data_IF_714859683711
#
_entry.id   IF_714859683711
#
_cell.length_a   1.000
_cell.length_b   1.000
_cell.length_c   1.000
_cell.angle_alpha   90.00
_cell.angle_beta   90.00
_cell.angle_gamma   90.00
#
_symmetry.space_group_name_H-M   'P 1'
#
loop_
_entity.id
_entity.type
_entity.pdbx_description
1 polymer ?
#
# COMPACT_ATOMS: atom_id res chain seq x y z
N UNK A 1 21.61 -11.01 -15.43
CA UNK A 1 21.44 -12.11 -14.63
C UNK A 1 20.79 -13.31 -15.10
N UNK A 2 21.14 -13.90 -15.31
CA UNK A 2 21.25 -15.43 -15.05
C UNK A 2 20.36 -16.27 -14.26
N UNK A 3 19.33 -16.81 -14.42
CA UNK A 3 18.02 -17.27 -13.82
C UNK A 3 17.91 -18.97 -14.26
N UNK A 4 18.45 -19.81 -13.13
CA UNK A 4 17.50 -21.19 -13.22
C UNK A 4 16.77 -21.28 -12.62
N UNK A 5 15.64 -22.22 -13.25
CA UNK A 5 14.45 -22.65 -13.11
C UNK A 5 14.63 -23.56 -11.98
N UNK A 6 14.13 -23.17 -11.14
CA UNK A 6 13.88 -24.47 -9.97
C UNK A 6 12.76 -25.21 -9.85
N UNK A 7 11.90 -24.23 -9.36
CA UNK A 7 10.28 -24.71 -9.39
C UNK A 7 8.99 -24.86 -10.75
N UNK A 8 9.57 -24.28 -11.78
CA UNK A 8 8.97 -24.13 -13.18
C UNK A 8 9.60 -25.33 -14.44
N UNK A 9 8.66 -25.25 -15.11
CA UNK A 9 9.43 -26.15 -16.56
C UNK A 9 9.01 -24.85 -17.88
N UNK A 10 10.19 -25.25 -18.66
CA UNK A 10 9.69 -24.09 -19.41
C UNK A 10 8.90 -24.45 -20.69
N UNK A 11 8.34 -23.16 -21.31
CA UNK A 11 6.72 -23.16 -21.88
C UNK A 11 5.92 -24.25 -21.55
N UNK A 12 5.64 -24.27 -20.18
CA UNK A 12 4.95 -24.92 -19.23
C UNK A 12 4.25 -23.73 -18.34
N UNK A 13 2.91 -23.60 -18.30
CA UNK A 13 2.13 -22.40 -17.34
C UNK A 13 2.95 -22.78 -15.71
N UNK A 14 3.41 -21.64 -15.23
CA UNK A 14 3.98 -22.04 -13.88
C UNK A 14 2.62 -22.38 -13.08
N UNK A 15 1.57 -22.37 -13.22
CA UNK A 15 -0.04 -22.57 -12.39
C UNK A 15 0.11 -24.47 -12.91
N UNK A 16 0.58 -24.78 -13.80
CA UNK A 16 0.43 -26.05 -14.16
C UNK A 16 -0.21 -27.60 -13.16
N UNK A 17 0.98 -27.33 -12.15
CA UNK A 17 0.86 -28.17 -11.03
C UNK A 17 0.32 -27.48 -10.08
N UNK A 18 -0.31 -26.53 -9.76
CA UNK A 18 -1.04 -25.98 -8.77
C UNK A 18 -2.90 -25.73 -9.13
N UNK A 19 -3.24 -26.93 -8.33
CA UNK A 19 -4.70 -26.59 -7.68
C UNK A 19 -5.20 -25.44 -7.57
N UNK A 20 -6.15 -25.35 -8.17
CA UNK A 20 -6.81 -23.75 -7.92
C UNK A 20 -8.49 -24.51 -7.49
N UNK A 21 -9.20 -23.88 -6.70
CA UNK A 21 -10.83 -23.81 -6.10
C UNK A 21 -11.23 -22.25 -6.09
N UNK A 22 -12.62 -22.17 -6.05
CA UNK A 22 -13.47 -21.40 -5.90
C UNK A 22 -13.40 -21.32 -4.43
N UNK A 23 -13.38 -19.88 -3.62
CA UNK A 23 -13.83 -19.54 -2.75
C UNK A 23 -14.56 -18.31 -2.53
N UNK A 24 -15.16 -18.28 -1.44
CA UNK A 24 -15.66 -16.80 -0.99
C UNK A 24 -14.99 -16.39 0.27
N UNK A 25 -15.10 -15.20 -0.12
CA UNK A 25 -14.85 -13.77 1.47
C UNK A 25 -16.07 -13.08 1.38
N UNK A 26 -16.14 -13.46 3.04
CA UNK A 26 -17.11 -12.62 3.44
C UNK A 26 -17.26 -11.74 4.75
N UNK A 27 -17.48 -10.68 5.06
CA UNK A 27 -17.44 -9.63 6.38
C UNK A 27 -19.18 -9.88 6.69
N UNK A 28 -19.20 -10.10 7.82
CA UNK A 28 -20.55 -9.25 8.04
C UNK A 28 -20.45 -8.96 9.47
N UNK A 29 -21.37 -7.69 10.11
CA UNK A 29 -21.32 -6.99 10.90
C UNK A 29 -22.28 -7.70 12.28
N UNK A 30 -22.39 -8.31 13.58
CA UNK A 30 -22.79 -8.64 14.64
C UNK A 30 -24.23 -8.80 14.41
N UNK A 31 -24.77 -8.21 13.68
CA UNK A 31 -26.36 -8.34 13.27
C UNK A 31 -26.92 -9.30 12.47
N UNK A 32 -25.61 -9.78 11.45
CA UNK A 32 -25.80 -10.54 10.59
C UNK A 32 -25.49 -9.75 8.86
N UNK A 33 -25.81 -8.60 9.01
CA UNK A 33 -25.83 -7.83 7.76
C UNK A 33 -24.50 -8.12 7.00
N UNK A 34 -24.15 -8.07 5.45
CA UNK A 34 -23.30 -8.44 4.68
C UNK A 34 -22.73 -7.31 4.57
N UNK A 35 -21.02 -6.73 5.13
CA UNK A 35 -20.35 -5.63 4.87
C UNK A 35 -19.47 -5.23 3.85
N UNK A 36 -19.16 -6.60 3.31
CA UNK A 36 -17.96 -6.87 2.44
C UNK A 36 -18.35 -8.38 1.49
N UNK A 37 -18.08 -8.80 0.41
CA UNK A 37 -18.71 -9.97 0.11
C UNK A 37 -18.15 -10.01 -1.49
N UNK A 38 -17.01 -11.21 -1.56
CA UNK A 38 -16.62 -11.20 -2.78
C UNK A 38 -16.88 -12.80 -2.97
N UNK A 39 -17.69 -13.48 -3.98
CA UNK A 39 -17.96 -14.79 -4.52
C UNK A 39 -17.29 -14.94 -5.60
N UNK A 40 -17.03 -16.54 -5.63
CA UNK A 40 -16.53 -16.89 -6.95
C UNK A 40 -14.90 -16.68 -7.41
N UNK A 41 -14.30 -16.30 -6.37
CA UNK A 41 -12.92 -15.65 -6.24
C UNK A 41 -11.89 -17.48 -6.36
N UNK A 42 -10.91 -17.18 -7.27
CA UNK A 42 -9.58 -18.53 -7.70
C UNK A 42 -8.58 -18.10 -6.92
N UNK A 43 -8.53 -19.18 -6.42
CA UNK A 43 -7.46 -19.15 -5.33
C UNK A 43 -6.47 -20.37 -5.00
N UNK A 44 -5.02 -21.01 -4.85
CA UNK A 44 -4.88 -21.89 -4.61
C UNK A 44 -5.40 -23.14 -3.37
N UNK A 45 -5.99 -24.23 -4.21
CA UNK A 45 -6.48 -25.38 -3.24
C UNK A 45 -5.88 -25.07 -1.69
N UNK A 46 -4.50 -25.26 -1.75
CA UNK A 46 -3.54 -25.38 -0.51
C UNK A 46 -3.82 -24.04 0.70
N UNK A 47 -4.36 -22.71 -0.01
CA UNK A 47 -4.26 -21.90 0.58
C UNK A 47 -5.39 -21.96 1.65
N UNK A 48 -5.18 -21.64 3.35
CA UNK A 48 -6.27 -21.36 4.15
C UNK A 48 -7.25 -20.25 3.65
N UNK A 49 -8.59 -20.67 4.36
CA UNK A 49 -9.54 -19.67 4.05
C UNK A 49 -8.96 -18.26 4.41
N UNK A 50 -8.67 -18.00 5.69
CA UNK A 50 -8.17 -16.98 5.98
C UNK A 50 -6.83 -16.06 5.15
N UNK A 51 -5.91 -16.50 4.66
CA UNK A 51 -5.40 -15.97 3.40
C UNK A 51 -6.38 -16.12 2.05
N UNK A 52 -6.71 -16.57 1.59
CA UNK A 52 -8.27 -16.16 0.47
C UNK A 52 -8.87 -14.81 0.98
N UNK A 53 -9.23 -15.13 2.22
CA UNK A 53 -9.85 -13.91 2.85
C UNK A 53 -9.16 -12.24 2.79
N UNK A 54 -7.92 -12.69 3.79
CA UNK A 54 -6.83 -11.57 3.45
C UNK A 54 -6.49 -11.43 1.54
N UNK A 55 -6.38 -11.97 0.78
CA UNK A 55 -6.14 -11.50 -0.74
C UNK A 55 -7.71 -10.88 -1.01
N UNK A 56 -8.29 -11.11 -0.80
CA UNK A 56 -9.80 -10.59 -1.33
C UNK A 56 -10.16 -9.10 -1.05
N UNK A 57 -10.06 -9.26 0.49
CA UNK A 57 -10.12 -8.22 1.25
C UNK A 57 -9.31 -6.64 0.97
N UNK A 58 -8.12 -7.05 0.61
CA UNK A 58 -7.05 -6.01 0.63
C UNK A 58 -6.30 -6.28 -0.14
N UNK A 59 -5.97 -7.39 -0.77
CA UNK A 59 -4.70 -7.25 -2.28
C UNK A 59 -5.40 -7.20 -3.50
N UNK A 60 -6.50 -7.58 -3.80
CA UNK A 60 -7.89 -7.62 -4.81
C UNK A 60 -8.26 -6.10 -4.99
N UNK A 61 -7.39 -5.58 -6.12
CA UNK A 61 -8.02 -4.46 -7.27
C UNK A 61 -9.65 -4.35 -7.00
N UNK A 62 -9.96 -3.31 -6.10
CA UNK A 62 -11.90 -3.63 -5.84
C UNK A 62 -12.91 -3.34 -7.24
N UNK A 63 -12.04 -2.51 -8.17
CA UNK A 63 -12.50 -1.63 -8.91
C UNK A 63 -11.48 -1.24 -10.40
N UNK A 64 -12.14 -0.72 -11.35
CA UNK A 64 -11.34 0.04 -12.79
C UNK A 64 -10.29 -0.88 -13.28
N UNK A 65 -10.51 -2.63 -12.99
CA UNK A 65 -9.94 -3.23 -14.23
C UNK A 65 -10.69 -3.23 -14.87
N UNK A 66 -10.24 -3.10 -16.45
CA UNK A 66 -10.69 -3.28 -17.61
C UNK A 66 -11.10 -4.82 -17.98
N UNK A 67 -12.35 -4.93 -18.43
CA UNK A 67 -12.71 -6.42 -18.86
C UNK A 67 -12.33 -6.93 -19.97
N UNK A 68 -12.12 -5.61 -20.66
CA UNK A 68 -11.62 -6.06 -22.26
C UNK A 68 -10.08 -5.49 -22.42
N UNK A 69 -9.13 -6.09 -22.41
CA UNK A 69 -7.40 -5.50 -22.79
C UNK A 69 -6.87 -5.56 -23.93
N UNK A 70 -6.29 -4.53 -24.69
CA UNK A 70 -5.45 -5.07 -25.89
C UNK A 70 -3.63 -4.43 -25.69
N UNK A 71 -3.01 -5.68 -26.13
CA UNK A 71 -1.51 -5.34 -25.69
C UNK A 71 -1.03 -3.90 -26.08
N UNK A 72 -0.19 -3.05 -26.03
CA UNK A 72 0.70 -2.03 -26.60
C UNK A 72 2.12 -2.34 -26.60
N UNK A 73 2.31 -2.39 -27.97
CA UNK A 73 3.43 -2.95 -28.96
C UNK A 73 4.83 -1.81 -28.29
N UNK A 74 5.58 -2.21 -28.00
CA UNK A 74 7.04 -1.61 -27.76
C UNK A 74 8.02 -2.28 -28.23
N UNK A 75 8.58 -2.11 -29.40
CA UNK A 75 9.23 -2.58 -30.33
C UNK A 75 11.13 -2.93 -29.48
N UNK A 76 10.62 -2.44 -28.33
CA UNK A 76 12.37 -2.77 -27.41
C UNK A 76 11.72 -4.09 -26.22
N UNK A 77 10.90 -4.23 -26.41
CA UNK A 77 10.20 -5.13 -25.23
C UNK A 77 9.45 -6.58 -26.04
N UNK A 78 10.41 -7.74 -25.94
CA UNK A 78 9.21 -9.27 -26.05
C UNK A 78 8.08 -8.78 -26.24
N UNK A 79 7.59 -9.64 -26.68
CA UNK A 79 5.82 -9.21 -27.20
C UNK A 79 4.93 -9.63 -26.39
N UNK A 80 5.47 -10.97 -25.66
CA UNK A 80 4.93 -11.94 -24.27
C UNK A 80 4.65 -11.20 -23.16
N UNK A 81 5.91 -9.82 -22.77
CA UNK A 81 6.14 -8.74 -22.08
C UNK A 81 5.27 -7.76 -22.20
N UNK A 82 4.94 -7.02 -23.14
CA UNK A 82 3.92 -5.85 -23.57
C UNK A 82 3.22 -5.71 -22.29
N UNK A 83 3.21 -4.36 -21.97
CA UNK A 83 2.21 -3.96 -21.17
C UNK A 83 0.50 -4.21 -21.61
N UNK A 84 -0.19 -4.10 -20.93
CA UNK A 84 -2.03 -3.96 -21.64
C UNK A 84 -2.46 -2.94 -21.11
N UNK A 85 -3.22 -2.25 -21.78
CA UNK A 85 -4.07 -1.23 -21.41
C UNK A 85 -5.54 -1.75 -22.17
N UNK A 86 -6.74 -0.54 -21.61
CA UNK A 86 -8.19 -0.60 -21.95
C UNK A 86 -8.25 -0.78 -23.61
N UNK A 87 -9.21 -1.73 -23.96
CA UNK A 87 -9.43 -1.73 -25.27
C UNK A 87 -10.81 -1.04 -25.49
N UNK A 88 -10.54 0.41 -25.55
CA UNK A 88 -11.39 1.21 -25.78
C UNK A 88 -13.25 1.15 -26.49
N UNK A 89 -12.44 0.21 -27.86
CA UNK A 89 -13.30 -0.23 -28.61
C UNK A 89 -14.34 -1.66 -28.23
N UNK A 90 -13.78 -2.32 -27.89
CA UNK A 90 -13.92 -3.62 -27.67
C UNK A 90 -14.86 -3.36 -26.16
N UNK A 91 -14.75 -2.17 -25.34
CA UNK A 91 -15.07 -2.22 -24.39
C UNK A 91 -16.56 -1.20 -24.66
N UNK A 92 -16.54 -0.56 -25.59
CA UNK A 92 -17.81 0.35 -26.19
C UNK A 92 -18.90 -0.84 -25.90
N UNK A 93 -18.68 -2.01 -26.63
CA UNK A 93 -19.66 -2.82 -26.95
C UNK A 93 -20.40 -3.45 -25.94
N UNK A 94 -19.44 -3.35 -24.60
CA UNK A 94 -20.17 -3.54 -22.96
C UNK A 94 -20.96 -2.91 -22.54
N UNK A 95 -21.83 -3.29 -21.61
CA UNK A 95 -22.79 -2.52 -21.14
C UNK A 95 -21.56 -1.51 -19.86
N UNK A 96 -21.82 -0.94 -19.82
CA UNK A 96 -21.07 0.42 -19.19
C UNK A 96 -20.83 -0.15 -17.68
N UNK A 97 -21.89 -0.74 -16.95
CA UNK A 97 -21.81 -1.38 -15.63
C UNK A 97 -20.77 -2.00 -15.51
N UNK A 98 -20.33 -3.20 -16.87
CA UNK A 98 -19.54 -4.50 -16.72
C UNK A 98 -17.96 -4.00 -17.71
N UNK A 99 -17.88 -2.52 -17.97
CA UNK A 99 -16.51 -2.43 -18.85
C UNK A 99 -15.77 -2.49 -17.69
N UNK A 100 -15.64 -2.18 -16.21
CA UNK A 100 -14.59 -1.96 -14.92
C UNK A 100 -15.16 -2.73 -14.44
N UNK A 101 -14.23 -4.19 -13.84
CA UNK A 101 -14.58 -4.97 -12.34
C UNK A 101 -13.75 -4.81 -11.84
N UNK A 102 -13.35 -5.70 -10.54
CA UNK A 102 -12.19 -5.88 -9.51
C UNK A 102 -11.41 -7.13 -9.90
N UNK A 103 -10.71 -7.30 -9.45
CA UNK A 103 -10.04 -8.57 -9.93
C UNK A 103 -10.72 -9.47 -9.02
N UNK A 104 -10.85 -10.82 -9.85
CA UNK A 104 -11.47 -12.16 -8.51
C UNK A 104 -10.54 -13.52 -8.76
N UNK A 105 -9.72 -13.48 -9.72
CA UNK A 105 -8.65 -14.42 -9.51
C UNK A 105 -7.66 -14.31 -8.85
N UNK A 106 -6.84 -14.64 -7.86
CA UNK A 106 -5.40 -14.53 -7.27
C UNK A 106 -4.38 -14.62 -8.58
N UNK A 107 -4.34 -15.00 -9.44
CA UNK A 107 -3.17 -15.58 -10.85
C UNK A 107 -3.04 -14.03 -11.41
N UNK A 108 -4.04 -13.17 -11.66
CA UNK A 108 -4.38 -11.60 -11.93
C UNK A 108 -2.98 -10.77 -10.99
N UNK A 109 -3.48 -11.09 -9.75
CA UNK A 109 -2.65 -10.56 -8.71
C UNK A 109 -1.01 -11.45 -9.27
N UNK A 110 -0.50 -12.26 -9.08
CA UNK A 110 0.78 -12.53 -9.19
C UNK A 110 0.98 -12.05 -10.76
N UNK A 111 0.48 -12.00 -11.46
CA UNK A 111 0.62 -11.45 -13.30
C UNK A 111 0.92 -10.33 -13.07
N UNK A 112 0.26 -9.33 -12.27
CA UNK A 112 0.49 -8.11 -12.55
C UNK A 112 2.05 -8.10 -11.71
N UNK A 113 2.42 -8.04 -10.29
CA UNK A 113 3.13 -8.35 -9.61
C UNK A 113 4.43 -9.18 -10.76
N UNK A 114 4.47 -9.74 -10.87
CA UNK A 114 5.90 -10.83 -11.52
C UNK A 114 6.06 -10.36 -12.75
N UNK A 115 5.18 -9.89 -13.68
CA UNK A 115 4.64 -9.05 -14.81
C UNK A 115 5.63 -7.67 -14.98
N UNK A 116 5.26 -7.22 -13.87
CA UNK A 116 5.86 -5.53 -14.02
C UNK A 116 7.46 -5.72 -13.21
N UNK A 117 7.52 -6.47 -12.49
CA UNK A 117 8.70 -6.74 -12.17
C UNK A 117 9.84 -7.17 -12.92
N UNK A 118 9.28 -8.18 -13.74
CA UNK A 118 10.44 -8.23 -15.50
C UNK A 118 10.53 -7.47 -16.23
N UNK A 119 9.11 -6.88 -16.29
CA UNK A 119 9.18 -5.34 -17.96
C UNK A 119 10.47 -4.56 -17.44
N UNK A 120 10.07 -4.54 -16.09
CA UNK A 120 11.65 -3.26 -15.96
C UNK A 120 12.83 -3.92 -15.35
N UNK A 121 12.65 -5.18 -15.15
CA UNK A 121 14.20 -5.98 -15.25
C UNK A 121 14.50 -5.94 -16.90
N UNK A 122 13.84 -6.11 -17.95
CA UNK A 122 14.30 -5.92 -18.89
C UNK A 122 14.61 -4.96 -19.83
N UNK A 123 13.84 -3.56 -19.54
CA UNK A 123 14.25 -2.74 -19.76
C UNK A 123 15.27 -2.12 -19.20
N UNK A 124 15.72 -2.72 -17.80
CA UNK A 124 16.66 -2.38 -16.77
C UNK A 124 18.10 -2.70 -17.18
N UNK A 125 17.76 -3.53 -17.98
CA UNK A 125 19.17 -4.71 -19.11
C UNK A 125 19.76 -5.75 -18.25
N UNK A 126 18.81 -5.98 -16.88
CA UNK A 126 19.27 -7.16 -16.04
C UNK A 126 19.21 -8.72 -16.04
N UNK A 127 18.61 -8.71 -17.54
CA UNK A 127 18.63 -10.65 -17.85
C UNK A 127 19.85 -10.45 -18.90
N UNK A 128 20.12 -11.92 -18.67
CA UNK A 128 21.84 -12.52 -19.67
C UNK A 128 21.16 -12.65 -20.93
N UNK A 129 19.47 -13.37 -21.02
CA UNK A 129 19.19 -13.83 -22.10
C UNK A 129 17.33 -13.32 -21.64
N UNK A 130 16.73 -13.57 -23.01
CA UNK A 130 15.32 -13.65 -22.88
C UNK A 130 14.67 -14.94 -21.96
N UNK A 131 15.73 -16.08 -22.39
CA UNK A 131 14.77 -17.51 -21.28
C UNK A 131 15.15 -17.20 -19.87
N UNK A 132 16.00 -15.91 -19.29
CA UNK A 132 16.28 -15.53 -17.81
C UNK A 132 15.24 -14.81 -17.81
N UNK A 133 14.42 -13.60 -18.26
CA UNK A 133 13.62 -12.87 -18.44
C UNK A 133 12.59 -13.87 -18.02
N UNK A 134 11.84 -14.77 -18.92
CA UNK A 134 10.90 -15.96 -18.65
C UNK A 134 11.33 -16.85 -17.54
N UNK A 135 12.22 -17.42 -17.44
CA UNK A 135 12.23 -18.15 -15.95
C UNK A 135 11.94 -17.22 -14.93
N UNK A 136 12.43 -16.06 -14.65
CA UNK A 136 12.42 -14.95 -13.66
C UNK A 136 10.97 -14.81 -13.53
N UNK A 137 10.23 -14.10 -14.55
CA UNK A 137 8.93 -14.35 -14.56
C UNK A 137 8.01 -15.25 -14.17
N UNK A 138 7.91 -16.98 -14.46
CA UNK A 138 7.54 -18.27 -14.42
C UNK A 138 7.52 -18.54 -12.60
N UNK A 139 8.95 -18.30 -12.22
CA UNK A 139 9.23 -18.82 -11.00
C UNK A 139 8.61 -18.01 -10.07
N UNK A 140 8.81 -17.03 -10.20
CA UNK A 140 8.12 -15.45 -9.41
C UNK A 140 6.30 -15.79 -9.29
N UNK A 141 5.80 -16.48 -9.79
CA UNK A 141 4.12 -16.72 -10.20
C UNK A 141 4.33 -18.50 -9.31
N UNK A 142 4.68 -18.86 -9.50
CA UNK A 142 4.51 -19.88 -8.54
C UNK A 142 5.29 -19.51 -6.99
N UNK A 143 6.19 -18.98 -6.94
CA UNK A 143 6.56 -19.24 -5.84
C UNK A 143 5.52 -17.72 -4.56
N UNK A 144 4.99 -17.14 -5.53
CA UNK A 144 4.06 -16.41 -5.17
C UNK A 144 2.80 -17.34 -5.13
N UNK A 145 2.58 -18.11 -5.62
CA UNK A 145 1.02 -18.70 -5.58
C UNK A 145 1.40 -19.97 -4.47
N UNK A 146 2.29 -20.15 -4.25
CA UNK A 146 2.74 -21.32 -3.17
C UNK A 146 3.42 -20.61 -1.86
N UNK A 147 3.20 -19.42 -1.68
CA UNK A 147 3.72 -18.93 -0.81
C UNK A 147 5.17 -18.76 0.08
N UNK A 148 6.61 -19.24 -1.19
CA UNK A 148 7.46 -19.02 -0.77
C UNK A 148 8.00 -18.26 -1.04
N UNK A 149 7.51 -16.94 -1.37
CA UNK A 149 7.77 -15.50 -1.11
C UNK A 149 6.42 -14.50 -1.38
N UNK A 150 6.64 -13.75 -0.30
CA UNK A 150 6.05 -12.59 -0.15
C UNK A 150 6.63 -11.43 -0.27
N UNK A 151 6.55 -10.42 -1.42
CA UNK A 151 7.22 -8.75 -1.18
C UNK A 151 6.03 -8.20 0.05
N UNK A 152 6.36 -7.01 0.32
CA UNK A 152 5.89 -5.75 1.58
C UNK A 152 4.41 -5.41 1.26
N UNK A 153 3.46 -5.33 1.77
CA UNK A 153 1.83 -4.64 1.57
C UNK A 153 2.04 -4.44 0.22
N UNK A 154 2.56 -2.90 0.25
CA UNK A 154 2.63 -1.81 -0.86
C UNK A 154 2.83 -2.38 -2.06
N UNK A 155 3.53 -3.36 -2.55
CA UNK A 155 3.61 -3.79 -3.66
C UNK A 155 2.36 -4.38 -3.97
N UNK A 156 1.88 -5.00 -3.30
CA UNK A 156 0.57 -5.88 -3.65
C UNK A 156 -0.68 -5.10 -3.85
N UNK A 157 -0.75 -3.66 -3.38
CA UNK A 157 -1.64 -2.75 -3.56
C UNK A 157 -1.18 -2.33 -4.98
N UNK A 158 0.14 -1.67 -5.56
CA UNK A 158 0.19 -0.77 -6.43
C UNK A 158 0.58 -0.79 -8.10
N UNK A 159 1.81 -2.57 -7.49
CA UNK A 159 2.82 -2.90 -8.48
C UNK A 159 1.84 -3.73 -9.54
N UNK A 160 2.19 -3.52 -11.00
CA UNK A 160 1.95 -4.06 -11.80
C UNK A 160 0.62 -2.98 -12.40
N UNK A 161 -0.20 -2.48 -11.66
CA UNK A 161 -1.39 -1.85 -12.19
C UNK A 161 -1.36 -0.90 -13.30
N UNK A 162 -0.43 -0.57 -14.13
CA UNK A 162 -0.20 0.19 -14.89
C UNK A 162 0.41 -0.65 -16.33
N UNK A 163 1.13 -1.95 -15.71
CA UNK A 163 1.19 -2.39 -16.94
C UNK A 163 0.33 -3.63 -17.57
N UNK A 164 0.19 -4.52 -16.16
CA UNK A 164 -1.14 -5.17 -16.41
C UNK A 164 -2.77 -4.65 -17.01
N UNK A 165 -2.92 -3.60 -16.82
CA UNK A 165 -4.25 -3.14 -17.12
C UNK A 165 -4.42 -1.67 -17.52
N UNK A 166 -3.28 -1.02 -17.81
CA UNK A 166 -3.39 0.67 -18.04
C UNK A 166 -3.79 1.44 -17.05
N UNK A 167 -3.96 1.03 -15.81
CA UNK A 167 -4.78 2.13 -15.08
C UNK A 167 -3.28 2.75 -14.74
N UNK A 168 -3.81 4.00 -14.52
CA UNK A 168 -2.89 5.27 -14.23
C UNK A 168 -4.02 6.41 -13.57
N UNK A 169 -3.29 7.89 -13.39
CA UNK A 169 -3.78 8.48 -12.96
C UNK A 169 -2.68 9.93 -12.47
N UNK A 170 -3.07 10.90 -11.76
CA UNK A 170 -2.42 12.37 -12.05
C UNK A 170 -1.02 12.13 -11.20
N UNK A 171 0.06 12.51 -11.31
CA UNK A 171 1.33 12.29 -9.98
C UNK A 171 0.56 13.06 -9.04
N UNK A 172 1.26 12.13 -7.76
CA UNK A 172 0.99 12.46 -6.35
C UNK A 172 1.83 12.54 -5.51
N UNK A 173 3.39 13.41 -6.34
CA UNK A 173 4.58 13.84 -6.04
C UNK A 173 5.10 12.64 -5.19
N UNK A 174 5.27 11.42 -5.88
CA UNK A 174 6.39 10.84 -5.26
C UNK A 174 7.58 10.73 -6.62
N UNK A 175 8.33 9.88 -6.32
CA UNK A 175 9.40 10.17 -6.37
C UNK A 175 10.25 8.13 -7.28
N UNK A 176 10.83 8.72 -8.07
CA UNK A 176 11.08 6.83 -8.16
C UNK A 176 13.02 7.51 -8.64
N UNK A 177 14.24 6.34 -8.85
CA UNK A 177 14.99 6.78 -9.61
C UNK A 177 15.09 6.02 -11.01
N UNK A 178 15.55 7.21 -12.14
CA UNK A 178 15.39 6.93 -12.88
C UNK A 178 16.54 5.77 -13.81
N UNK A 179 16.12 4.64 -13.76
CA UNK A 179 17.03 3.60 -14.12
C UNK A 179 18.53 3.61 -15.06
N UNK A 180 17.88 4.47 -15.75
CA UNK A 180 19.38 4.90 -17.09
C UNK A 180 20.12 5.89 -16.41
N UNK A 181 19.34 7.57 -15.90
CA UNK A 181 20.37 8.25 -15.87
C UNK A 181 20.73 8.51 -14.49
N UNK A 182 20.02 7.11 -13.45
CA UNK A 182 20.49 7.44 -11.95
C UNK A 182 19.71 8.40 -11.06
N UNK A 183 19.17 9.58 -11.38
CA UNK A 183 18.58 10.40 -10.85
C UNK A 183 17.21 9.88 -10.24
N UNK A 184 16.98 10.72 -9.04
CA UNK A 184 16.03 10.94 -8.38
C UNK A 184 14.95 11.97 -9.56
N UNK A 185 14.05 11.26 -9.96
CA UNK A 185 12.90 11.82 -10.76
C UNK A 185 11.60 11.87 -10.20
N UNK A 186 10.76 13.22 -10.57
CA UNK A 186 9.26 12.40 -10.11
C UNK A 186 8.47 12.60 -10.90
N UNK A 187 7.69 11.57 -10.79
CA UNK A 187 6.84 10.49 -10.91
C UNK A 187 5.78 12.04 -11.58
N UNK A 188 5.69 11.54 -12.88
CA UNK A 188 4.47 12.09 -14.18
C UNK A 188 2.88 11.56 -13.60
N UNK A 189 3.40 10.09 -13.35
CA UNK A 189 1.66 9.73 -13.72
C UNK A 189 1.83 9.20 -11.81
N UNK A 190 0.52 8.80 -11.62
CA UNK A 190 0.37 7.62 -10.25
C UNK A 190 1.08 5.89 -10.11
N UNK A 191 0.69 5.59 -11.19
CA UNK A 191 0.98 3.81 -11.46
C UNK A 191 1.79 3.70 -12.26
N UNK A 192 2.54 4.31 -13.28
CA UNK A 192 3.55 3.94 -13.86
C UNK A 192 4.81 3.74 -13.09
N UNK A 193 5.48 4.44 -12.29
CA UNK A 193 5.92 3.97 -11.36
C UNK A 193 5.54 4.69 -9.94
N UNK A 194 4.78 3.24 -9.72
CA UNK A 194 3.89 3.45 -8.52
C UNK A 194 4.80 3.53 -7.29
N UNK A 195 4.56 4.15 -5.63
CA UNK A 195 5.35 3.89 -4.46
C UNK A 195 4.71 2.48 -3.84
N UNK A 196 5.82 2.03 -3.99
CA UNK A 196 5.88 -0.11 -3.37
C UNK A 196 6.50 -0.45 -2.72
N UNK A 197 7.30 0.18 -1.25
CA UNK A 197 7.97 -0.03 -0.42
C UNK A 197 7.19 0.63 1.10
N UNK A 198 7.42 -0.11 2.02
CA UNK A 198 6.86 0.15 3.10
C UNK A 198 7.25 1.14 4.20
N UNK A 199 8.39 1.33 3.99
CA UNK A 199 9.15 2.02 4.87
C UNK A 199 10.03 2.85 4.96
N UNK A 200 9.86 4.34 5.57
CA UNK A 200 10.77 5.39 4.87
C UNK A 200 11.22 5.94 6.23
N UNK A 201 12.08 6.53 5.99
CA UNK A 201 12.87 7.89 7.18
C UNK A 201 12.87 8.97 6.50
N UNK A 202 12.37 10.12 7.55
CA UNK A 202 12.35 11.54 6.97
C UNK A 202 12.80 12.51 7.68
N UNK A 203 13.69 13.19 7.90
CA UNK A 203 13.97 14.59 8.23
C UNK A 203 13.06 15.63 8.40
N UNK A 204 13.21 17.03 9.44
CA UNK A 204 12.82 17.64 9.58
C UNK A 204 13.39 18.56 10.05
N UNK A 205 13.89 19.63 9.93
CA UNK A 205 14.01 20.54 10.24
C UNK A 205 12.95 21.59 10.93
N UNK A 206 13.77 22.78 11.56
CA UNK A 206 13.21 23.09 12.90
C UNK A 206 12.71 24.52 11.91
N UNK A 207 11.60 24.37 11.39
CA UNK A 207 11.17 25.25 10.31
C UNK A 207 9.76 25.10 10.35
N UNK A 208 9.10 26.24 9.98
CA UNK A 208 6.96 25.48 10.22
C UNK A 208 7.20 25.47 8.34
N UNK A 209 6.86 25.93 7.50
CA UNK A 209 6.53 26.32 6.56
C UNK A 209 7.14 26.00 4.86
N UNK A 210 8.49 25.90 5.64
CA UNK A 210 10.01 26.04 4.49
C UNK A 210 9.74 24.30 3.86
N UNK A 211 10.61 23.88 2.55
CA UNK A 211 11.53 22.51 2.30
C UNK A 211 11.50 21.82 3.20
N UNK A 212 11.33 21.16 4.01
CA UNK A 212 11.73 20.03 5.11
C UNK A 212 11.08 20.59 6.39
N UNK A 213 10.84 21.60 6.50
CA UNK A 213 10.01 22.21 7.59
C UNK A 213 8.73 21.05 7.56
N UNK A 214 8.00 21.71 9.35
CA UNK A 214 7.03 20.94 9.74
C UNK A 214 6.05 20.56 8.90
N UNK A 215 5.10 21.55 8.37
CA UNK A 215 4.47 21.68 7.70
C UNK A 215 4.50 20.54 6.19
N UNK A 216 5.70 20.70 5.88
CA UNK A 216 6.35 20.24 4.23
C UNK A 216 6.30 18.48 4.68
N UNK A 217 6.40 18.01 6.32
CA UNK A 217 6.45 16.70 6.43
C UNK A 217 5.18 15.94 6.88
N UNK A 218 4.25 16.98 7.00
CA UNK A 218 3.17 16.29 6.64
C UNK A 218 2.57 16.06 5.94
N UNK A 219 2.55 17.06 4.42
CA UNK A 219 2.20 16.94 3.21
C UNK A 219 3.39 15.48 2.71
N UNK A 220 4.48 15.05 3.03
CA UNK A 220 5.16 14.58 2.43
C UNK A 220 4.83 13.05 3.06
N UNK A 221 4.54 13.14 4.27
CA UNK A 221 4.28 11.76 4.84
C UNK A 221 2.48 11.14 4.33
N UNK A 222 1.68 11.91 4.49
CA UNK A 222 0.39 11.81 3.70
C UNK A 222 0.18 11.13 2.32
N UNK A 223 1.25 11.81 1.68
CA UNK A 223 1.45 10.80 0.39
C UNK A 223 1.74 9.76 0.10
N UNK A 224 2.76 9.16 1.30
CA UNK A 224 4.12 7.63 1.33
C UNK A 224 2.26 7.09 2.79
N UNK A 225 1.71 7.51 3.34
CA UNK A 225 0.45 6.89 3.86
C UNK A 225 -0.42 6.23 2.79
N UNK A 226 -0.89 7.60 1.61
CA UNK A 226 -2.19 7.11 1.04
C UNK A 226 -1.44 5.95 0.00
N UNK A 227 -0.35 5.47 -0.24
CA UNK A 227 0.05 4.08 -0.80
C UNK A 227 0.25 3.22 -0.17
N UNK A 228 -0.16 3.30 1.52
CA UNK A 228 -0.15 2.36 2.33
C UNK A 228 1.54 2.26 2.85
N UNK A 229 2.41 3.02 2.86
CA UNK A 229 3.75 3.01 3.45
C UNK A 229 3.46 3.56 5.01
N UNK A 230 4.43 3.15 5.88
CA UNK A 230 4.97 3.56 7.42
C UNK A 230 6.06 4.66 7.41
N UNK A 231 6.17 5.95 7.78
CA UNK A 231 6.95 6.74 8.13
C UNK A 231 7.79 6.45 9.67
N UNK A 232 9.27 6.98 10.01
CA UNK A 232 9.99 7.13 10.90
C UNK A 232 10.77 8.83 10.59
N UNK A 233 10.50 9.31 11.65
CA UNK A 233 11.65 11.03 12.00
C UNK A 233 11.70 10.99 13.25
N UNK A 234 13.11 11.74 13.11
CA UNK A 234 13.78 12.32 14.74
C UNK A 234 13.23 13.64 14.70
N UNK A 235 12.71 13.98 15.94
CA UNK A 235 12.11 15.14 16.29
C UNK A 235 12.86 16.55 16.86
N UNK A 236 14.30 16.21 17.62
CA UNK A 236 15.06 16.44 18.25
C UNK A 236 15.70 17.38 17.79
N UNK A 237 15.47 17.80 16.68
CA UNK A 237 15.79 19.30 15.98
C UNK A 237 14.98 20.40 16.31
N UNK A 238 13.90 19.96 16.34
CA UNK A 238 12.81 20.96 16.37
C UNK A 238 12.52 21.74 17.93
N UNK A 239 12.83 23.25 18.24
CA UNK A 239 13.07 23.57 19.39
C UNK A 239 11.21 23.10 20.42
N UNK A 240 12.51 23.27 21.76
CA UNK A 240 11.29 22.91 22.71
C UNK A 240 10.41 23.97 22.87
N UNK A 241 9.44 23.40 24.12
CA UNK A 241 8.18 24.54 24.38
C UNK A 241 9.13 26.03 25.20
N UNK A 242 8.76 26.76 24.79
CA UNK A 242 8.85 28.34 25.40
C UNK A 242 10.60 29.17 24.92
N UNK A 243 11.05 28.07 23.85
CA UNK A 243 12.26 28.99 23.04
C UNK A 243 11.67 30.05 22.23
N UNK A 244 12.56 30.80 22.53
CA UNK A 244 12.74 32.28 21.76
C UNK A 244 12.74 31.95 19.98
N UNK A 245 11.45 32.52 19.38
CA UNK A 245 10.84 32.89 17.74
C UNK A 245 12.00 34.05 17.62
N UNK A 246 12.50 33.99 16.11
CA UNK A 246 13.29 34.76 15.25
C UNK A 246 12.09 36.12 14.72
N UNK A 247 10.80 35.74 14.47
CA UNK A 247 10.10 36.96 14.43
C UNK A 247 9.72 37.69 16.00
N UNK A 248 9.66 37.03 16.88
CA UNK A 248 8.88 36.99 18.58
C UNK A 248 8.32 36.95 18.97
N UNK A 249 7.58 36.12 20.12
CA UNK A 249 7.24 35.18 20.70
C UNK A 249 8.34 34.09 21.12
N UNK A 250 7.02 33.18 20.88
CA UNK A 250 7.61 31.59 22.13
C UNK A 250 7.55 30.30 21.41
N UNK A 251 7.99 29.46 21.35
CA UNK A 251 7.56 28.00 20.72
C UNK A 251 6.52 27.00 21.64
N UNK A 252 5.48 26.75 20.52
CA UNK A 252 5.08 25.59 21.74
C UNK A 252 5.45 24.18 21.70
N UNK A 253 6.61 24.11 21.82
CA UNK A 253 7.26 22.72 21.45
C UNK A 253 6.61 21.82 20.64
N UNK A 254 7.80 20.93 20.46
CA UNK A 254 7.52 19.84 19.64
C UNK A 254 6.48 19.12 20.03
N UNK A 255 5.50 18.75 21.01
CA UNK A 255 4.57 18.17 21.87
C UNK A 255 3.09 18.89 20.85
N UNK A 256 3.15 19.89 20.34
CA UNK A 256 2.06 20.85 20.23
C UNK A 256 1.96 20.10 18.43
N UNK A 257 3.15 19.87 17.45
CA UNK A 257 3.28 19.42 16.27
C UNK A 257 3.06 18.11 16.07
N UNK A 258 3.13 17.13 17.39
CA UNK A 258 3.33 15.82 17.67
C UNK A 258 1.51 15.73 17.57
N UNK A 259 0.90 16.25 18.21
CA UNK A 259 -0.58 15.73 18.54
C UNK A 259 -1.23 16.42 17.13
N UNK A 260 -0.78 17.34 16.33
CA UNK A 260 -0.97 17.69 14.91
C UNK A 260 -1.22 16.42 13.97
N UNK A 261 0.68 16.04 13.68
CA UNK A 261 0.84 15.27 13.03
C UNK A 261 -0.24 13.78 13.46
N UNK A 262 -0.18 13.23 14.84
CA UNK A 262 -1.07 12.06 15.22
C UNK A 262 -2.96 12.00 14.62
N UNK A 263 -3.01 13.18 14.76
CA UNK A 263 -4.64 14.03 14.03
C UNK A 263 -4.41 13.68 12.80
N UNK A 264 -3.88 13.71 11.91
CA UNK A 264 -3.79 14.15 10.58
C UNK A 264 -3.26 12.61 9.80
N UNK A 265 -2.22 12.09 10.47
CA UNK A 265 -1.98 10.44 10.70
C UNK A 265 -3.15 9.85 10.87
N UNK A 266 -3.77 9.98 11.95
CA UNK A 266 -5.56 9.58 12.31
C UNK A 266 -6.49 9.09 10.71
N UNK A 267 -6.44 10.87 10.47
CA UNK A 267 -7.59 10.98 9.25
C UNK A 267 -7.28 10.09 7.78
N UNK A 268 -6.30 9.93 7.98
CA UNK A 268 -5.31 9.10 6.18
C UNK A 268 -5.53 7.49 6.49
N UNK A 269 -6.19 7.17 5.50
CA UNK A 269 -6.63 5.69 5.33
C UNK A 269 -6.29 5.41 3.91
N UNK A 270 -5.58 4.43 3.59
CA UNK A 270 -4.99 3.45 2.24
C UNK A 270 -5.83 2.62 1.96
N UNK A 271 -5.65 2.32 0.55
CA UNK A 271 -5.90 1.10 -0.08
C UNK A 271 -7.75 1.26 0.23
N UNK A 272 -8.61 2.01 0.20
CA UNK A 272 -9.98 1.92 0.26
C UNK A 272 -10.78 1.13 1.48
N UNK A 273 -10.00 1.07 2.76
CA UNK A 273 -10.25 0.96 3.77
C UNK A 273 -9.39 0.64 4.86
N UNK A 274 -8.81 -0.62 4.45
CA UNK A 274 -8.15 -1.35 5.40
C UNK A 274 -6.95 -0.91 5.67
N UNK A 275 -6.06 -0.13 5.46
CA UNK A 275 -4.71 0.25 5.95
C UNK A 275 -4.54 1.51 6.70
N UNK A 276 -4.00 1.84 8.05
CA UNK A 276 -4.35 3.00 8.51
C UNK A 276 -2.66 3.50 8.41
N UNK A 277 -2.67 4.59 8.22
CA UNK A 277 -1.49 5.28 8.84
C UNK A 277 -0.07 4.46 9.92
N UNK A 278 0.44 4.62 9.58
CA UNK A 278 2.13 3.92 10.71
C UNK A 278 2.83 4.90 10.56
N UNK A 279 3.24 5.42 12.32
CA UNK A 279 4.28 6.64 12.21
C UNK A 279 5.23 6.33 13.55
N UNK A 280 6.37 6.37 13.27
CA UNK A 280 7.58 6.25 14.22
C UNK A 280 7.90 7.71 14.46
N UNK A 281 8.04 7.95 15.63
CA UNK A 281 8.76 8.93 16.43
C UNK A 281 9.80 9.16 17.17
N UNK A 282 10.81 9.36 17.03
CA UNK A 282 12.53 9.56 17.77
C UNK A 282 12.60 10.93 18.41
N UNK A 283 13.07 11.00 19.85
CA UNK A 283 13.48 12.14 20.36
C UNK A 283 14.45 11.74 21.19
N UNK A 284 15.87 12.65 21.32
CA UNK A 284 16.86 12.58 22.28
C UNK A 284 16.93 12.18 23.37
N UNK A 285 17.52 12.19 24.34
CA UNK A 285 17.40 11.38 25.94
C UNK A 285 17.39 13.15 26.72
N UNK A 286 18.25 14.08 25.91
CA UNK A 286 18.62 15.27 26.18
C UNK A 286 17.79 16.65 25.61
N UNK A 287 16.82 16.14 24.63
CA UNK A 287 15.60 17.46 24.34
C UNK A 287 15.01 17.96 25.67
N UNK A 288 14.93 19.59 25.50
CA UNK A 288 13.84 19.67 26.77
C UNK A 288 12.60 19.33 26.86
N UNK A 289 11.68 19.06 25.59
CA UNK A 289 10.42 18.06 25.86
C UNK A 289 10.19 16.73 26.19
N UNK A 290 11.38 16.29 26.49
CA UNK A 290 12.03 14.87 26.20
C UNK A 290 10.94 14.04 27.43
N UNK A 291 10.51 14.61 28.75
CA UNK A 291 9.73 14.09 29.82
C UNK A 291 8.36 14.11 29.35
N UNK A 292 8.04 15.29 29.09
CA UNK A 292 6.68 15.14 28.32
C UNK A 292 6.26 14.23 27.45
N UNK A 293 7.27 13.99 26.65
CA UNK A 293 7.05 12.70 24.98
C UNK A 293 7.09 11.87 25.84
N UNK A 294 7.60 11.08 26.67
CA UNK A 294 7.48 10.01 27.43
C UNK A 294 6.43 10.14 28.03
N UNK A 295 5.64 10.72 28.67
CA UNK A 295 4.76 10.68 29.55
C UNK A 295 3.20 10.55 28.64
N UNK A 296 3.53 10.77 27.24
CA UNK A 296 2.40 11.31 25.94
C UNK A 296 1.66 10.14 26.27
N UNK A 297 1.72 8.78 25.95
CA UNK A 297 0.92 7.59 25.44
C UNK A 297 0.61 7.36 26.71
N UNK A 298 1.24 7.56 27.83
CA UNK A 298 0.26 6.97 29.18
C UNK A 298 -0.38 7.68 29.87
N UNK A 299 -0.52 8.90 29.59
CA UNK A 299 -1.94 9.95 29.71
C UNK A 299 -2.70 9.23 29.02
N UNK A 300 -2.80 8.65 27.26
CA UNK A 300 -4.03 8.37 26.44
C UNK A 300 -4.33 6.96 27.38
N UNK A 301 -3.83 6.06 27.60
CA UNK A 301 -3.64 4.90 28.19
C UNK A 301 -4.88 5.20 29.30
N UNK A 302 -4.94 5.58 29.99
CA UNK A 302 -5.49 6.51 31.41
C UNK A 302 -6.99 6.55 30.52
N UNK A 303 -6.64 7.58 29.73
CA UNK A 303 -8.37 8.05 29.02
C UNK A 303 -9.17 7.01 28.49
N UNK A 304 -8.05 5.86 27.70
CA UNK A 304 -9.21 4.46 27.69
C UNK A 304 -9.58 3.91 28.34
N UNK A 305 -8.85 3.47 29.89
CA UNK A 305 -9.70 2.97 30.82
C UNK A 305 -10.43 3.26 31.81
N UNK A 306 -10.27 5.00 31.60
CA UNK A 306 -11.45 6.01 32.36
C UNK A 306 -13.12 5.89 31.35
N UNK A 307 -12.56 5.58 29.90
CA UNK A 307 -13.89 5.40 29.10
C UNK A 307 -14.59 4.10 29.12
N UNK A 308 -13.74 3.19 29.02
CA UNK A 308 -14.15 1.79 28.54
C UNK A 308 -15.24 1.63 30.43
N UNK A 309 -14.21 2.10 31.67
CA UNK A 309 -14.96 1.74 32.48
C UNK A 309 -16.63 2.49 32.74
N UNK A 310 -16.38 3.50 32.35
CA UNK A 310 -17.59 4.70 32.10
C UNK A 310 -18.89 4.19 31.43
N UNK A 311 -18.49 3.38 29.98
CA UNK A 311 -19.10 3.09 29.02
C UNK A 311 -20.23 1.72 30.06
N UNK A 312 -19.09 0.82 30.84
CA UNK A 312 -19.61 -0.47 31.40
C UNK A 312 -20.82 0.15 32.46
N UNK A 313 -20.14 0.65 33.22
CA UNK A 313 -21.09 1.78 34.41
C UNK A 313 -22.47 2.01 33.75
N UNK A 314 -22.01 3.06 32.97
CA UNK A 314 -23.83 3.51 31.95
C UNK A 314 -24.28 2.43 30.83
N UNK A 315 -23.82 1.46 30.76
CA UNK A 315 -24.22 0.30 30.31
C UNK A 315 -25.70 -0.12 31.08
N UNK A 316 -24.54 -0.48 32.21
CA UNK A 316 -25.19 -1.36 33.62
C UNK A 316 -26.73 -0.47 33.97
N UNK A 317 -26.51 0.41 34.23
CA UNK A 317 -27.51 1.74 34.60
C UNK A 317 -28.91 1.90 33.75
N UNK A 318 -27.94 1.76 32.47
CA UNK A 318 -29.20 2.23 31.49
C UNK A 318 -30.02 1.02 30.75
N UNK A 319 -29.31 -0.20 31.10
CA UNK A 319 -30.50 -1.56 31.56
C UNK A 319 -31.09 -1.61 32.26
N UNK A 320 -30.89 -1.33 33.54
CA UNK A 320 -31.73 -1.21 34.87
C UNK A 320 -33.01 -0.13 34.49
N UNK A 321 -32.60 0.91 34.37
CA UNK A 321 -34.06 1.44 34.06
C UNK A 321 -34.54 1.07 32.94
N UNK A 322 -33.92 0.64 31.96
CA UNK A 322 -34.95 0.24 30.34
C UNK A 322 -36.04 -1.02 30.78
N UNK A 323 -35.82 -1.76 32.72
CA UNK A 323 -36.53 -2.74 32.77
C UNK A 323 -37.16 -2.67 34.05
N UNK A 324 -37.04 -1.04 34.75
CA UNK A 324 -37.93 -0.57 35.28
C UNK A 324 -39.38 0.19 34.53
#
# INVERSE_FOLDING_TARGET
MRIERRFTKDGQSPYAEIEFRVAVSEIRNPDGSIVFRAADIQVPSAWSQVASDILAQKYFRKAGVPKVLKKVEETSVPSWLWRSEADKKALADLPEAERYVGETDSRQVFDRLAGTWTYWGWKGGYFDAEADARAFFDELRFMLATQKVAPNSPQWFNTGLHWAYGIDGPSQGHYYVDYKTGKLTRSATAYEHPQPHACFIQSVEDDLVNDNGIMDLWVREARLFKYGSGTGSNFSRLRGEGEKLSGGGRSSGLMSFLKIGDRAAGAIKSGGTTRRAAKMVVVDADHPDIETYIDWKVKEEQKVAALVTGSKIVSKHLKAIMRA
#
